data_IF_086762759333
#
_entry.id   IF_086762759333
#
_cell.length_a   1.000
_cell.length_b   1.000
_cell.length_c   1.000
_cell.angle_alpha   90.00
_cell.angle_beta   90.00
_cell.angle_gamma   90.00
#
_symmetry.space_group_name_H-M   'P 1'
#
loop_
_entity.id
_entity.type
_entity.pdbx_description
1 polymer ?
#
# COMPACT_ATOMS: atom_id res chain seq x y z
N UNK A 1 -24.33 -26.43 18.58
CA UNK A 1 -23.34 -26.61 17.43
C UNK A 1 -22.99 -27.69 16.96
N UNK A 2 -22.98 -28.02 15.71
CA UNK A 2 -22.40 -29.40 15.55
C UNK A 2 -21.34 -29.29 14.58
N UNK A 3 -20.02 -30.32 14.80
CA UNK A 3 -18.58 -30.10 14.16
C UNK A 3 -18.73 -29.24 12.73
N UNK A 4 -19.67 -30.29 12.04
CA UNK A 4 -19.84 -29.42 10.75
C UNK A 4 -20.32 -27.72 10.53
N UNK A 5 -21.33 -27.48 11.59
CA UNK A 5 -21.37 -26.29 11.30
C UNK A 5 -20.23 -25.51 11.87
N UNK A 6 -19.25 -26.04 12.65
CA UNK A 6 -18.40 -25.10 13.13
C UNK A 6 -16.97 -25.04 11.48
N UNK A 7 -16.92 -25.95 11.07
CA UNK A 7 -16.24 -26.28 9.85
C UNK A 7 -16.83 -25.12 9.10
N UNK A 8 -17.61 -25.35 8.88
CA UNK A 8 -18.14 -24.27 7.31
C UNK A 8 -18.56 -22.61 7.79
N UNK A 9 -18.66 -22.53 9.37
CA UNK A 9 -18.13 -21.08 9.68
C UNK A 9 -16.90 -20.77 9.20
N UNK A 10 -16.02 -21.73 9.66
CA UNK A 10 -14.41 -21.23 9.99
C UNK A 10 -14.11 -20.68 8.22
N UNK A 11 -14.81 -22.05 7.36
CA UNK A 11 -14.77 -22.01 5.60
C UNK A 11 -15.59 -20.17 5.42
N UNK A 12 -16.53 -20.22 5.65
CA UNK A 12 -16.88 -18.89 5.47
C UNK A 12 -16.09 -17.84 5.68
N UNK A 13 -16.10 -17.27 7.38
CA UNK A 13 -15.09 -16.29 7.41
C UNK A 13 -13.29 -16.27 6.74
N UNK A 14 -12.94 -17.40 6.42
CA UNK A 14 -11.89 -17.54 5.55
C UNK A 14 -11.91 -16.43 4.68
N UNK A 15 -13.46 -17.45 3.87
CA UNK A 15 -13.37 -16.89 2.15
C UNK A 15 -13.57 -15.51 2.30
N UNK A 16 -14.79 -14.64 3.14
CA UNK A 16 -14.89 -13.39 3.39
C UNK A 16 -13.64 -12.24 3.95
N UNK A 17 -12.45 -13.10 4.24
CA UNK A 17 -11.56 -12.14 4.76
C UNK A 17 -10.65 -11.98 3.17
N UNK A 18 -10.51 -13.55 3.18
CA UNK A 18 -10.07 -13.51 1.45
C UNK A 18 -10.11 -13.03 0.25
N UNK A 19 -11.76 -12.06 0.53
CA UNK A 19 -12.35 -11.74 -0.60
C UNK A 19 -11.68 -10.25 -0.26
N UNK A 20 -12.29 -9.60 0.89
CA UNK A 20 -12.14 -8.71 1.59
C UNK A 20 -10.42 -7.98 1.22
N UNK A 21 -9.17 -8.71 1.31
CA UNK A 21 -7.91 -8.54 1.44
C UNK A 21 -7.94 -8.59 0.19
N UNK A 22 -8.16 -9.20 -0.50
CA UNK A 22 -7.20 -9.51 -2.54
C UNK A 22 -8.55 -7.92 -2.77
N UNK A 23 -9.35 -8.01 -2.71
CA UNK A 23 -9.89 -6.41 -3.15
C UNK A 23 -9.37 -5.24 -3.03
N UNK A 24 -9.43 -4.94 -1.66
CA UNK A 24 -8.97 -3.79 -0.81
C UNK A 24 -7.36 -3.19 -0.38
N UNK A 25 -6.24 -5.09 -0.83
CA UNK A 25 -4.73 -4.95 -0.14
C UNK A 25 -4.81 -4.99 1.06
N UNK A 26 -3.73 -4.93 1.57
CA UNK A 26 -3.32 -5.25 3.32
C UNK A 26 -4.34 -4.83 3.97
N UNK A 27 -4.99 -5.01 5.33
CA UNK A 27 -5.85 -3.95 5.86
C UNK A 27 -5.38 -4.48 7.48
N UNK A 28 -5.70 -3.25 8.19
CA UNK A 28 -5.06 -3.82 9.29
C UNK A 28 -6.28 -3.93 10.28
N UNK A 29 -6.22 -4.75 11.00
CA UNK A 29 -7.37 -5.16 12.04
C UNK A 29 -6.30 -5.16 13.39
N UNK A 30 -7.46 -5.18 14.46
CA UNK A 30 -6.87 -5.68 16.09
C UNK A 30 -6.30 -6.53 16.17
N UNK A 31 -5.26 -6.71 17.22
CA UNK A 31 -4.19 -7.73 17.05
C UNK A 31 -4.71 -9.39 17.66
N UNK A 32 -6.09 -8.85 18.02
CA UNK A 32 -7.37 -10.68 18.91
C UNK A 32 -7.78 -10.46 17.47
N UNK A 33 -7.88 -10.18 16.69
CA UNK A 33 -8.41 -10.70 15.29
C UNK A 33 -7.57 -12.19 14.52
N UNK A 34 -8.64 -13.47 14.97
CA UNK A 34 -8.54 -14.50 14.53
C UNK A 34 -7.50 -14.45 13.06
N UNK A 35 -6.57 -15.57 13.30
CA UNK A 35 -5.80 -15.72 11.96
C UNK A 35 -6.38 -16.66 10.97
N UNK A 36 -6.24 -16.12 9.35
CA UNK A 36 -6.93 -16.51 8.46
C UNK A 36 -5.98 -16.51 7.80
N UNK A 37 -6.42 -18.53 6.99
CA UNK A 37 -5.81 -19.11 6.33
C UNK A 37 -5.13 -18.20 5.18
N UNK A 38 -3.99 -18.42 4.76
CA UNK A 38 -3.75 -17.90 2.93
C UNK A 38 -3.65 -16.29 3.07
N UNK A 39 -3.40 -15.68 4.51
CA UNK A 39 -3.10 -14.57 4.47
C UNK A 39 -2.08 -14.19 5.35
N UNK A 40 -0.59 -13.50 5.12
CA UNK A 40 0.18 -13.05 6.22
C UNK A 40 -0.39 -12.08 7.59
N UNK A 41 0.04 -12.10 8.57
CA UNK A 41 0.03 -11.22 9.73
C UNK A 41 1.63 -10.37 9.63
N UNK A 42 1.03 -9.21 9.40
CA UNK A 42 2.52 -8.31 9.77
C UNK A 42 2.57 -6.99 10.91
N UNK A 43 3.10 -7.69 12.17
CA UNK A 43 2.51 -7.03 13.52
C UNK A 43 3.37 -5.39 13.18
N UNK A 44 2.37 -4.15 13.52
CA UNK A 44 2.35 -3.16 13.31
C UNK A 44 3.96 -2.41 14.55
N UNK A 45 4.56 -1.57 13.96
CA UNK A 45 6.05 -1.44 14.52
C UNK A 45 5.90 -1.03 16.17
N UNK A 46 4.60 -0.29 16.07
CA UNK A 46 4.13 0.14 17.77
C UNK A 46 3.34 -0.67 18.43
N UNK A 47 3.25 -2.23 17.83
CA UNK A 47 2.16 -2.91 18.56
C UNK A 47 0.54 -2.74 18.31
N UNK A 48 0.03 -1.33 18.46
CA UNK A 48 -1.30 -1.19 17.92
C UNK A 48 -2.40 -1.75 16.91
N UNK A 49 -1.70 -2.30 16.55
CA UNK A 49 -2.89 -3.67 15.49
C UNK A 49 -1.89 -4.70 14.75
N UNK A 50 -2.69 -5.51 13.76
CA UNK A 50 -1.85 -6.36 12.89
C UNK A 50 -2.14 -5.78 11.55
N UNK A 51 -1.70 -6.12 10.58
CA UNK A 51 -2.12 -6.43 8.99
C UNK A 51 -2.23 -7.37 8.35
N UNK A 52 -2.93 -7.91 8.04
CA UNK A 52 -3.82 -8.53 7.29
C UNK A 52 -3.40 -8.42 5.84
N UNK A 53 -2.55 -9.20 5.62
CA UNK A 53 -1.91 -9.18 3.94
C UNK A 53 -2.00 -10.21 3.09
N UNK A 54 -1.95 -10.20 1.38
CA UNK A 54 -2.59 -11.50 1.16
C UNK A 54 -1.50 -12.07 0.50
N UNK A 55 -1.24 -13.21 0.54
CA UNK A 55 -0.23 -14.25 0.67
C UNK A 55 -0.08 -14.61 -1.39
N UNK A 56 1.03 -14.89 -1.88
CA UNK A 56 0.35 -15.37 -3.29
C UNK A 56 1.28 -17.03 -2.82
N UNK A 57 0.51 -18.09 -3.01
CA UNK A 57 0.92 -19.54 -3.10
C UNK A 57 2.41 -19.36 -3.67
N UNK A 58 3.39 -20.17 -3.47
CA UNK A 58 4.42 -20.65 -3.70
C UNK A 58 4.12 -20.93 -5.27
N UNK A 59 4.74 -20.58 -6.12
CA UNK A 59 4.62 -20.80 -7.51
C UNK A 59 3.48 -19.79 -8.19
N UNK A 60 2.56 -19.55 -7.73
CA UNK A 60 1.51 -18.26 -8.40
C UNK A 60 2.08 -16.77 -8.70
N UNK A 61 3.38 -16.86 -9.20
CA UNK A 61 4.12 -15.62 -9.49
C UNK A 61 3.65 -15.03 -10.56
N UNK A 62 4.02 -13.58 -11.03
CA UNK A 62 3.71 -13.12 -12.37
C UNK A 62 2.75 -13.77 -13.48
N UNK A 63 4.05 -14.84 -13.61
CA UNK A 63 3.50 -15.44 -15.36
C UNK A 63 1.96 -16.26 -14.96
N UNK A 64 1.52 -16.52 -13.69
CA UNK A 64 0.67 -17.13 -13.45
C UNK A 64 -0.42 -15.88 -13.09
N UNK A 65 -0.09 -14.86 -12.95
CA UNK A 65 -1.08 -13.91 -12.73
C UNK A 65 -1.70 -13.01 -13.94
N UNK A 66 -0.51 -12.88 -14.83
CA UNK A 66 -0.49 -13.04 -16.30
C UNK A 66 -1.61 -13.68 -16.78
N UNK A 67 -1.30 -15.10 -16.68
CA UNK A 67 -2.77 -16.04 -17.23
C UNK A 67 -3.39 -15.94 -16.91
N UNK A 68 -4.26 -15.67 -15.75
CA UNK A 68 -5.27 -15.47 -15.12
C UNK A 68 -5.94 -13.89 -15.21
N UNK A 69 -5.08 -12.83 -16.21
CA UNK A 69 -5.90 -11.63 -16.05
C UNK A 69 -6.23 -10.80 -14.95
N UNK A 70 -5.02 -11.58 -14.23
CA UNK A 70 -5.27 -10.14 -12.69
C UNK A 70 -4.77 -9.24 -12.70
N UNK A 71 -5.06 -7.80 -12.21
CA UNK A 71 -3.99 -6.86 -12.20
C UNK A 71 -2.98 -6.43 -12.11
N UNK A 72 -1.79 -6.09 -12.76
CA UNK A 72 -0.58 -5.94 -12.23
C UNK A 72 -0.70 -5.14 -10.99
N UNK A 73 0.43 -6.08 -10.30
CA UNK A 73 0.73 -5.03 -8.53
C UNK A 73 1.56 -4.17 -9.71
N UNK A 74 1.37 -2.73 -8.87
CA UNK A 74 2.29 -1.51 -9.33
C UNK A 74 3.79 -1.63 -9.33
N UNK A 75 4.55 -2.51 -8.65
CA UNK A 75 6.14 -2.79 -8.77
C UNK A 75 6.61 -4.07 -9.77
N UNK A 76 5.36 -4.33 -10.61
CA UNK A 76 5.50 -5.47 -11.65
C UNK A 76 6.50 -5.69 -13.36
N UNK A 77 7.61 -4.30 -13.01
CA UNK A 77 8.69 -3.72 -14.13
C UNK A 77 10.25 -3.41 -13.75
N UNK A 78 10.79 -2.77 -14.46
CA UNK A 78 11.83 -2.37 -14.28
C UNK A 78 11.16 -0.91 -14.62
N UNK A 79 10.48 -1.04 -13.85
CA UNK A 79 10.04 0.96 -13.62
C UNK A 79 10.45 1.90 -12.51
N UNK A 80 10.46 3.24 -12.60
CA UNK A 80 11.05 3.87 -11.86
C UNK A 80 10.38 3.72 -10.31
N UNK A 81 9.28 3.23 -10.30
CA UNK A 81 8.41 2.72 -8.92
C UNK A 81 9.39 2.24 -8.20
N UNK A 82 9.55 0.72 -8.65
CA UNK A 82 10.51 0.18 -8.57
C UNK A 82 11.66 0.19 -8.37
N UNK A 83 12.71 1.27 -8.72
CA UNK A 83 13.68 1.77 -8.68
C UNK A 83 13.41 2.72 -7.12
N UNK A 84 12.50 3.17 -6.95
CA UNK A 84 12.43 3.87 -5.84
C UNK A 84 12.25 3.23 -4.85
N UNK A 85 11.54 2.09 -4.42
CA UNK A 85 11.07 1.01 -3.63
C UNK A 85 12.40 0.34 -3.32
N UNK A 86 13.45 0.18 -4.09
CA UNK A 86 14.74 -0.14 -3.95
C UNK A 86 15.76 0.93 -2.97
N UNK A 87 15.07 2.02 -3.54
CA UNK A 87 16.00 3.22 -2.50
C UNK A 87 15.59 3.36 -0.90
N UNK A 88 14.26 3.02 -1.12
CA UNK A 88 13.58 2.85 0.12
C UNK A 88 14.22 1.38 1.16
N UNK A 89 13.84 0.39 0.70
CA UNK A 89 14.50 -0.78 0.46
C UNK A 89 16.35 -0.43 1.84
N UNK A 90 17.20 0.07 0.74
CA UNK A 90 18.33 0.71 1.28
C UNK A 90 17.88 1.71 2.27
N UNK A 91 17.37 2.49 2.63
CA UNK A 91 16.92 3.62 3.46
C UNK A 91 16.46 2.57 5.26
N UNK A 92 15.72 1.67 4.36
CA UNK A 92 14.40 0.94 5.64
C UNK A 92 15.13 0.05 6.39
N UNK A 93 15.41 -0.87 5.67
CA UNK A 93 16.29 -2.08 5.86
C UNK A 93 17.37 -2.12 6.18
N UNK A 94 17.85 -1.37 7.34
CA UNK A 94 19.37 -1.87 7.81
C UNK A 94 19.72 -3.07 8.25
N UNK A 95 19.13 -3.36 9.38
CA UNK A 95 19.34 -5.14 9.48
C UNK A 95 18.74 -6.14 8.49
N UNK A 96 20.23 -6.07 7.80
CA UNK A 96 20.02 -7.05 6.34
C UNK A 96 20.06 -8.38 6.16
N UNK A 97 20.43 -8.97 7.52
CA UNK A 97 20.50 -10.70 8.01
C UNK A 97 18.56 -10.40 8.71
N UNK A 98 17.89 -9.82 9.07
CA UNK A 98 16.91 -10.24 9.50
C UNK A 98 15.82 -9.83 8.06
N UNK A 99 14.29 -10.08 9.06
CA UNK A 99 13.27 -9.87 8.44
C UNK A 99 13.43 -8.09 7.71
N UNK A 100 12.27 -7.97 6.71
CA UNK A 100 12.29 -6.43 6.04
C UNK A 100 11.46 -5.80 6.89
N UNK A 101 10.36 -6.37 6.78
CA UNK A 101 9.61 -5.69 7.83
C UNK A 101 9.38 -6.00 8.97
N UNK A 102 9.27 -5.19 10.49
CA UNK A 102 8.97 -3.76 9.65
C UNK A 102 9.96 -2.70 9.63
N UNK A 103 11.36 -2.84 9.29
CA UNK A 103 12.07 -2.15 9.56
C UNK A 103 12.37 -0.38 10.15
N UNK A 104 12.75 0.24 9.90
CA UNK A 104 13.27 1.39 10.44
C UNK A 104 12.36 2.39 10.05
N UNK A 105 12.39 3.89 10.27
CA UNK A 105 11.99 4.91 9.58
C UNK A 105 13.08 5.45 8.87
N UNK A 106 13.00 5.64 7.49
CA UNK A 106 13.64 6.67 6.64
C UNK A 106 13.02 7.88 6.42
N UNK A 107 13.76 8.53 5.89
CA UNK A 107 12.90 9.98 5.53
C UNK A 107 13.29 10.20 3.84
N UNK A 108 12.59 11.52 3.35
CA UNK A 108 12.74 12.07 2.03
C UNK A 108 14.05 12.53 1.39
N UNK A 109 14.16 13.23 2.27
CA UNK A 109 15.90 13.51 2.60
C UNK A 109 16.83 12.57 1.86
N UNK A 110 17.12 11.39 2.49
CA UNK A 110 17.66 10.02 2.44
C UNK A 110 17.18 9.68 0.91
N UNK A 111 16.46 9.23 0.80
CA UNK A 111 15.66 9.09 -0.76
C UNK A 111 16.32 9.58 -1.82
N UNK A 112 16.11 10.46 -1.55
CA UNK A 112 16.64 11.87 -2.63
C UNK A 112 18.17 12.01 -2.87
N UNK A 113 18.71 11.46 -1.60
CA UNK A 113 20.47 11.77 -1.49
C UNK A 113 20.98 10.49 -2.89
N UNK A 114 19.97 9.40 -2.09
CA UNK A 114 20.55 7.84 -2.22
C UNK A 114 20.08 7.76 -4.00
N UNK A 115 18.63 8.94 -4.54
CA UNK A 115 18.44 8.64 -5.98
C UNK A 115 19.63 9.94 -6.46
N UNK A 116 19.96 10.78 -5.71
CA UNK A 116 20.98 11.32 -6.64
C UNK A 116 22.21 11.02 -6.80
N UNK A 117 22.77 10.00 -6.06
CA UNK A 117 24.05 9.42 -6.38
C UNK A 117 23.93 8.31 -7.05
N UNK A 118 22.83 7.84 -7.16
CA UNK A 118 22.76 6.73 -8.22
C UNK A 118 22.78 7.10 -9.61
N UNK A 119 22.48 8.71 -10.14
CA UNK A 119 22.17 9.40 -11.34
C UNK A 119 23.75 10.02 -10.96
N UNK A 120 24.39 10.10 -10.38
CA UNK A 120 25.61 10.87 -10.59
C UNK A 120 25.89 11.99 -11.12
N UNK A 121 24.57 12.74 -10.61
CA UNK A 121 24.64 14.51 -11.16
C UNK A 121 23.59 15.06 -10.15
N UNK A 122 23.36 16.35 -10.21
CA UNK A 122 22.37 17.19 -8.83
C UNK A 122 21.40 17.06 -9.25
N UNK A 123 20.60 17.04 -8.23
CA UNK A 123 19.25 16.83 -8.05
C UNK A 123 18.51 17.69 -9.09
N UNK A 124 17.17 17.72 -10.47
CA UNK A 124 16.95 18.15 -10.36
C UNK A 124 14.98 18.65 -9.97
N UNK A 125 14.33 19.39 -9.94
CA UNK A 125 12.97 19.13 -9.92
C UNK A 125 12.47 18.36 -10.46
N UNK A 126 12.29 17.80 -11.40
CA UNK A 126 11.46 16.55 -12.13
C UNK A 126 11.73 15.38 -11.59
N UNK A 127 13.22 15.28 -10.78
CA UNK A 127 13.32 14.06 -9.66
C UNK A 127 12.65 14.12 -8.76
N UNK A 128 12.04 15.39 -8.30
CA UNK A 128 11.53 15.05 -6.81
C UNK A 128 9.71 14.63 -7.11
N UNK A 129 9.45 15.22 -8.44
CA UNK A 129 8.03 14.97 -8.89
C UNK A 129 7.92 13.61 -9.31
N UNK A 130 9.03 13.08 -9.39
CA UNK A 130 9.11 11.30 -9.76
C UNK A 130 9.12 10.92 -8.46
N UNK A 131 9.88 11.25 -7.36
CA UNK A 131 10.14 10.50 -6.55
C UNK A 131 8.81 10.50 -5.74
N UNK A 132 7.94 11.89 -5.33
CA UNK A 132 6.81 12.19 -4.79
C UNK A 132 5.46 10.97 -5.74
N UNK A 133 5.75 10.89 -7.37
CA UNK A 133 4.88 10.36 -7.34
C UNK A 133 4.56 8.74 -7.25
N UNK A 134 5.98 8.35 -7.24
CA UNK A 134 6.37 7.18 -6.79
C UNK A 134 6.26 6.43 -5.47
N UNK A 135 6.43 7.34 -4.16
CA UNK A 135 6.00 7.36 -3.70
C UNK A 135 4.55 7.01 -3.34
N UNK A 136 3.87 7.73 -3.91
CA UNK A 136 2.39 7.76 -3.44
C UNK A 136 1.98 6.80 -4.21
N UNK A 137 2.61 6.20 -5.34
CA UNK A 137 2.07 4.75 -5.78
C UNK A 137 2.07 3.45 -4.75
N UNK A 138 3.25 3.36 -4.27
CA UNK A 138 3.97 2.64 -3.21
C UNK A 138 3.28 2.35 -2.26
N UNK A 139 2.83 4.24 -1.78
CA UNK A 139 1.68 4.06 -0.12
C UNK A 139 0.59 3.06 -0.67
N UNK A 140 -0.27 4.07 -1.78
CA UNK A 140 -1.33 3.35 -2.41
C UNK A 140 -1.63 1.97 -2.35
N UNK A 141 -0.13 1.08 -2.45
CA UNK A 141 0.08 -0.06 -3.01
C UNK A 141 0.26 -1.05 -1.32
N UNK A 142 0.47 -0.18 -0.45
CA UNK A 142 0.74 -0.87 1.40
C UNK A 142 2.54 -1.03 1.31
N UNK A 143 3.44 -1.02 -0.35
CA UNK A 143 4.20 -1.24 -0.09
C UNK A 143 5.72 -0.61 0.75
N UNK A 144 5.01 0.69 0.62
CA UNK A 144 5.22 1.85 1.79
C UNK A 144 4.12 2.61 2.95
N UNK A 145 4.85 2.78 4.37
CA UNK A 145 4.09 3.46 5.19
C UNK A 145 4.58 4.65 4.80
N UNK A 146 4.25 5.95 4.29
CA UNK A 146 4.62 7.21 4.04
C UNK A 146 3.75 8.09 4.56
N UNK A 147 4.63 9.31 5.48
CA UNK A 147 3.91 10.09 5.97
C UNK A 147 4.43 11.53 5.18
N UNK A 148 3.25 11.99 4.08
CA UNK A 148 3.72 12.96 2.98
C UNK A 148 3.93 14.57 4.20
N UNK A 149 4.00 14.44 5.50
CA UNK A 149 3.57 15.76 6.23
C UNK A 149 4.88 15.95 6.90
N UNK A 150 5.51 14.90 7.50
CA UNK A 150 6.58 14.92 7.86
C UNK A 150 8.22 14.39 7.23
N UNK A 151 7.63 14.01 6.14
CA UNK A 151 8.54 13.34 4.99
C UNK A 151 9.25 12.10 5.39
N UNK A 152 8.53 11.28 6.61
CA UNK A 152 8.69 9.84 6.98
C UNK A 152 8.41 8.81 6.53
N UNK A 153 9.24 8.06 6.26
CA UNK A 153 8.87 6.85 4.79
C UNK A 153 9.31 5.41 5.89
N UNK A 154 8.48 4.60 5.71
CA UNK A 154 8.94 3.31 6.78
C UNK A 154 8.70 2.01 5.27
N UNK A 155 9.10 1.01 5.23
CA UNK A 155 8.66 -0.18 4.18
C UNK A 155 6.97 -0.62 4.76
N UNK A 156 6.26 -1.34 4.00
CA UNK A 156 4.77 -0.96 4.17
C UNK A 156 4.58 -3.01 4.46
N UNK A 157 3.92 -2.59 5.02
CA UNK A 157 3.18 -4.49 5.12
C UNK A 157 3.45 -5.45 4.15
N UNK A 158 3.49 -5.65 3.31
CA UNK A 158 3.45 -5.92 2.05
C UNK A 158 4.87 -6.44 1.68
N UNK A 159 5.69 -5.98 2.15
CA UNK A 159 7.44 -6.58 2.52
C UNK A 159 7.41 -7.52 3.33
N UNK A 160 6.76 -8.20 3.69
CA UNK A 160 6.35 -9.62 5.05
C UNK A 160 6.15 -10.62 3.95
N UNK A 161 5.70 -10.39 2.38
CA UNK A 161 5.73 -11.79 1.66
C UNK A 161 6.74 -12.13 0.73
N UNK A 162 8.02 -11.22 0.94
CA UNK A 162 9.50 -11.71 0.47
C UNK A 162 9.85 -12.49 1.10
N UNK A 163 10.13 -13.54 0.15
CA UNK A 163 10.40 -14.76 0.35
C UNK A 163 12.06 -14.60 0.38
N UNK A 164 13.16 -15.97 0.68
CA UNK A 164 14.46 -15.77 0.88
C UNK A 164 15.15 -15.40 -0.36
N UNK A 165 15.02 -15.70 -1.55
CA UNK A 165 15.13 -15.72 -2.88
C UNK A 165 14.44 -14.23 -2.80
N UNK A 166 13.83 -13.61 -2.81
CA UNK A 166 13.57 -11.65 -2.73
C UNK A 166 14.58 -10.91 -2.07
N UNK A 167 14.65 -11.58 -0.75
CA UNK A 167 15.49 -10.94 0.28
C UNK A 167 16.68 -11.21 -0.22
N UNK A 168 17.02 -12.02 -0.38
CA UNK A 168 18.88 -12.41 -1.04
C UNK A 168 19.37 -11.40 -2.08
N UNK A 169 18.51 -11.31 -2.93
CA UNK A 169 18.64 -10.14 -4.32
C UNK A 169 18.27 -9.44 -3.94
N UNK A 170 17.80 -8.31 -2.96
CA UNK A 170 17.02 -6.99 -2.03
C UNK A 170 18.50 -6.91 -1.44
N UNK A 171 19.28 -7.50 -0.98
CA UNK A 171 20.60 -7.43 -0.52
C UNK A 171 21.59 -6.60 -1.48
N UNK A 172 21.53 -7.88 -2.59
CA UNK A 172 22.35 -7.41 -3.24
C UNK A 172 22.55 -5.95 -4.06
N UNK A 173 21.07 -5.78 -4.29
CA UNK A 173 20.93 -4.36 -5.06
C UNK A 173 21.31 -3.17 -3.80
N UNK A 174 20.99 -3.69 -2.45
CA UNK A 174 21.42 -2.72 -1.67
C UNK A 174 22.89 -2.70 -1.31
N UNK A 175 23.66 -3.36 -2.32
CA UNK A 175 24.81 -3.07 -2.07
C UNK A 175 25.47 -2.63 -3.36
N UNK A 176 24.93 -2.52 -4.51
CA UNK A 176 25.17 -1.65 -5.21
C UNK A 176 24.94 -0.12 -5.09
N UNK A 177 23.62 -0.16 -4.24
CA UNK A 177 23.07 1.27 -4.49
C UNK A 177 24.54 2.12 -3.00
N UNK A 178 24.20 3.41 -3.69
CA UNK A 178 24.89 4.65 -2.91
C UNK A 178 24.22 4.49 -1.64
N UNK A 179 25.42 4.29 -0.28
CA UNK A 179 25.03 4.57 1.01
C UNK A 179 23.90 5.47 1.62
N UNK A 180 23.30 5.58 2.04
CA UNK A 180 21.99 6.29 2.75
C UNK A 180 22.76 6.95 3.78
N UNK A 181 22.25 8.47 3.54
CA UNK A 181 22.96 9.05 4.37
C UNK A 181 22.57 8.79 6.11
N UNK A 182 22.66 9.89 7.44
CA UNK A 182 21.66 8.92 8.51
C UNK A 182 20.11 9.96 8.26
N UNK A 183 18.87 9.38 9.00
CA UNK A 183 18.04 9.73 9.14
C UNK A 183 17.87 10.51 10.08
N UNK A 184 17.72 11.62 9.85
CA UNK A 184 17.06 13.23 10.91
C UNK A 184 15.81 13.10 10.40
N UNK A 185 15.66 12.55 11.84
CA UNK A 185 13.66 12.69 11.92
C UNK A 185 13.40 13.53 12.85
N UNK A 186 12.36 14.42 12.98
CA UNK A 186 11.74 15.26 13.59
C UNK A 186 11.06 14.60 15.09
N UNK A 187 11.76 15.41 16.09
CA UNK A 187 10.97 15.06 17.01
C UNK A 187 9.48 15.07 17.12
N UNK A 188 8.55 14.35 17.39
CA UNK A 188 7.31 14.41 17.66
C UNK A 188 7.05 14.71 19.34
N UNK A 189 6.36 15.72 19.39
CA UNK A 189 6.31 16.37 20.96
C UNK A 189 4.88 15.28 21.26
N UNK A 190 4.61 14.58 21.72
CA UNK A 190 3.54 13.65 22.37
C UNK A 190 2.13 14.62 22.25
N UNK A 191 1.26 13.80 20.99
CA UNK A 191 0.10 14.56 21.16
C UNK A 191 -0.67 14.46 22.61
N UNK A 192 -1.24 15.20 23.33
CA UNK A 192 -2.04 14.84 24.30
C UNK A 192 -3.25 14.71 23.97
N UNK A 193 -3.60 13.23 24.75
CA UNK A 193 -4.71 13.01 24.07
C UNK A 193 -5.64 13.60 24.27
N UNK A 194 -7.30 14.07 23.29
CA UNK A 194 -7.46 14.85 23.28
C UNK A 194 -9.06 14.72 24.14
N UNK A 195 -8.84 15.98 24.92
CA UNK A 195 -10.15 15.90 25.72
C UNK A 195 -11.11 15.16 25.91
N UNK A 196 -11.72 14.19 26.57
CA UNK A 196 -12.97 13.58 26.26
C UNK A 196 -14.28 14.62 26.38
N UNK A 197 -14.94 14.81 25.24
CA UNK A 197 -16.03 15.36 25.08
C UNK A 197 -16.81 15.60 26.21
N UNK A 198 -17.48 16.67 26.61
CA UNK A 198 -18.48 16.69 28.08
C UNK A 198 -19.66 15.89 27.63
N UNK A 199 -19.74 14.68 28.35
CA UNK A 199 -20.78 14.16 29.14
C UNK A 199 -22.32 14.85 28.59
N UNK A 200 -23.26 14.75 27.93
CA UNK A 200 -23.93 15.07 27.86
C UNK A 200 -25.06 14.90 29.57
N UNK A 201 -25.45 16.10 30.23
CA UNK A 201 -25.85 16.11 31.47
C UNK A 201 -27.15 16.68 30.83
N UNK A 202 -28.49 15.90 31.17
CA UNK A 202 -29.86 16.47 31.99
C UNK A 202 -30.59 17.29 30.74
N UNK A 203 -31.21 16.73 29.80
CA UNK A 203 -31.99 16.94 29.09
C UNK A 203 -33.28 16.81 29.34
N UNK A 204 -34.07 16.94 30.64
CA UNK A 204 -35.61 16.94 30.85
C UNK A 204 -36.17 16.81 29.65
N UNK A 205 -37.81 16.35 29.82
CA UNK A 205 -38.07 16.51 27.97
C UNK A 205 -38.92 17.79 28.35
N UNK A 206 -38.65 18.47 26.93
CA UNK A 206 -39.81 19.54 25.77
C UNK A 206 -40.55 19.00 25.05
N UNK A 207 -41.59 19.63 25.00
CA UNK A 207 -42.96 18.64 24.40
C UNK A 207 -43.14 18.62 22.85
N UNK A 208 -43.56 17.86 22.29
CA UNK A 208 -44.07 17.63 20.62
C UNK A 208 -44.83 19.13 20.28
N UNK A 209 -44.76 19.32 19.00
CA UNK A 209 -45.33 20.23 18.21
C UNK A 209 -44.69 20.38 17.14
N UNK A 210 -45.64 19.94 16.35
CA UNK A 210 -44.94 19.18 14.82
C UNK A 210 -45.13 20.72 14.14
N UNK A 211 -43.75 20.20 12.95
CA UNK A 211 -44.13 21.46 12.30
C UNK A 211 -43.94 20.37 10.60
N UNK A 212 -44.49 20.16 9.70
CA UNK A 212 -45.02 19.20 8.94
C UNK A 212 -43.11 19.60 7.14
N UNK A 213 -42.86 18.82 6.51
CA UNK A 213 -42.31 19.21 5.18
C UNK A 213 -41.53 19.56 5.15
N UNK A 214 -40.81 19.21 3.71
CA UNK A 214 -40.52 18.11 3.08
C UNK A 214 -38.91 17.78 2.75
N UNK A 215 -38.65 16.89 2.09
CA UNK A 215 -37.60 16.23 1.86
C UNK A 215 -37.59 16.82 0.23
N UNK A 216 -35.83 17.34 0.32
CA UNK A 216 -35.23 17.67 -1.13
C UNK A 216 -35.61 16.39 -2.41
N UNK A 217 -35.77 16.43 -3.23
CA UNK A 217 -36.40 15.29 -4.32
C UNK A 217 -34.56 14.70 -5.15
N UNK A 218 -34.22 13.70 -5.27
CA UNK A 218 -33.33 12.61 -5.89
C UNK A 218 -33.66 13.08 -7.30
N UNK A 219 -32.88 14.06 -8.03
CA UNK A 219 -32.53 14.00 -9.07
C UNK A 219 -31.74 13.11 -9.80
N UNK A 220 -32.04 11.90 -10.41
CA UNK A 220 -31.74 10.70 -11.26
C UNK A 220 -31.53 11.80 -12.34
N UNK A 221 -30.07 12.00 -12.50
CA UNK A 221 -29.72 12.52 -14.54
C UNK A 221 -28.68 10.75 -14.85
N UNK A 222 -29.66 10.54 -15.83
CA UNK A 222 -29.26 9.24 -16.72
C UNK A 222 -28.88 9.97 -17.91
N UNK A 223 -27.78 9.90 -18.24
CA UNK A 223 -27.26 9.98 -19.63
C UNK A 223 -25.91 9.31 -19.90
N UNK A 224 -25.51 8.43 -20.97
CA UNK A 224 -23.98 7.89 -20.94
C UNK A 224 -23.62 8.91 -22.19
N UNK A 225 -21.99 9.11 -21.97
CA UNK A 225 -21.20 9.45 -23.19
C UNK A 225 -21.13 8.89 -23.99
N UNK A 226 -21.29 9.24 -25.25
CA UNK A 226 -21.43 8.80 -26.66
C UNK A 226 -19.52 8.13 -26.67
N UNK A 227 -19.61 6.63 -27.58
CA UNK A 227 -18.32 6.29 -27.90
C UNK A 227 -18.39 7.35 -28.88
N UNK A 228 -17.27 8.44 -29.27
CA UNK A 228 -16.37 8.36 -30.17
C UNK A 228 -15.55 7.09 -31.14
N UNK A 229 -16.04 7.06 -31.99
CA UNK A 229 -15.42 6.17 -33.32
C UNK A 229 -13.63 7.01 -33.44
N UNK A 230 -12.92 5.92 -33.34
CA UNK A 230 -11.22 6.13 -33.62
C UNK A 230 -11.53 4.97 -34.77
N UNK A 231 -11.06 5.88 -35.88
CA UNK A 231 -10.55 4.80 -37.25
C UNK A 231 -9.13 4.27 -37.14
N UNK A 232 -9.57 3.07 -37.61
CA UNK A 232 -7.69 2.21 -37.77
C UNK A 232 -6.51 2.61 -38.63
N UNK A 233 -5.80 2.72 -37.92
CA UNK A 233 -4.30 3.17 -38.57
C UNK A 233 -3.66 2.01 -39.92
N UNK A 234 -3.90 2.83 -40.91
CA UNK A 234 -3.83 2.53 -42.32
C UNK A 234 -2.31 1.49 -41.41
N UNK A 235 -1.99 -0.18 -42.18
CA UNK A 235 -0.92 -0.68 -42.25
C UNK A 235 -0.53 -0.23 -43.40
N UNK A 236 0.92 0.43 -43.82
CA UNK A 236 1.59 0.60 -45.01
C UNK A 236 2.97 -0.74 -44.87
N UNK A 237 2.09 -2.11 -45.39
CA UNK A 237 3.64 -2.71 -45.54
C UNK A 237 4.52 -1.99 -46.65
N UNK A 238 5.98 -1.80 -46.41
CA UNK A 238 6.78 -1.71 -47.31
C UNK A 238 7.94 -2.71 -46.94
N UNK A 239 7.83 -3.17 -48.23
CA UNK A 239 9.11 -3.99 -49.13
C UNK A 239 10.22 -4.28 -48.46
N UNK A 240 10.37 -5.16 -48.49
CA UNK A 240 12.67 -5.32 -48.01
C UNK A 240 12.46 -6.64 -49.11
N UNK A 241 12.60 -6.67 -50.29
CA UNK A 241 13.57 -7.28 -51.46
C UNK A 241 14.97 -6.98 -51.00
N UNK A 242 15.91 -7.40 -50.77
CA UNK A 242 17.13 -8.60 -51.21
C UNK A 242 17.93 -8.76 -50.03
#
# INVERSE_FOLDING_TARGET
>A
MSAGEVVENGRLYNALWWAKVQSGGPVKVPVDTPAVAGLARAVEPDGSGVWMVPTLPDGAGHGVLEELGAPPVAVEMPNETARVLSICVACCWVERDGPAWPGVTGTLTQIKAVYAGMRGRREQSSDLTLIIGSLRRLHATSWLLWDEKVGEVRLGPRTITWGPSQLAGLREVCRILPDPPAAVLVERKPETPADPLPAPEDAAPADIAGTTAPAPAITRSDAPPSLTSIPPASVTSEDLDD
#
